data_IF_132078919346
#
_entry.id   IF_132078919346
#
_cell.length_a   1.000
_cell.length_b   1.000
_cell.length_c   1.000
_cell.angle_alpha   90.00
_cell.angle_beta   90.00
_cell.angle_gamma   90.00
#
_symmetry.space_group_name_H-M   'P 1'
#
loop_
_entity.id
_entity.type
_entity.pdbx_description
1 polymer ?
#
# COMPACT_ATOMS: atom_id res chain seq x y z
N UNK A 1 3.18 -21.19 17.95
CA UNK A 1 2.59 -20.58 19.34
C UNK A 1 3.34 -19.28 18.95
N UNK A 2 3.13 -18.29 18.29
CA UNK A 2 3.49 -17.25 18.18
C UNK A 2 3.20 -15.79 18.99
N UNK A 3 3.55 -15.43 20.11
CA UNK A 3 2.81 -14.77 21.29
C UNK A 3 2.79 -12.93 20.23
N UNK A 4 1.52 -12.91 20.91
CA UNK A 4 1.21 -11.15 20.32
C UNK A 4 2.61 -10.36 21.42
N UNK A 5 2.86 -8.79 20.68
CA UNK A 5 4.09 -7.84 21.65
C UNK A 5 3.57 -8.09 22.87
N UNK A 6 4.46 -8.14 23.78
CA UNK A 6 4.52 -7.49 24.78
C UNK A 6 4.86 -5.86 24.92
N UNK A 7 3.96 -4.87 26.23
CA UNK A 7 4.17 -3.79 26.71
C UNK A 7 5.57 -3.99 26.97
N UNK A 8 6.77 -3.48 25.88
CA UNK A 8 7.94 -3.38 26.13
C UNK A 8 8.86 -2.18 27.12
N UNK A 9 9.81 -3.10 27.83
CA UNK A 9 10.36 -2.25 28.59
C UNK A 9 11.67 -1.88 27.50
N UNK A 10 12.12 -0.18 27.73
CA UNK A 10 13.12 -0.20 27.01
C UNK A 10 14.17 -1.15 27.00
N UNK A 11 14.37 -2.25 25.59
CA UNK A 11 15.04 -2.96 25.53
C UNK A 11 16.54 -2.31 25.46
N UNK A 12 17.88 -2.50 25.69
CA UNK A 12 19.02 -1.62 25.63
C UNK A 12 19.41 -2.24 24.29
N UNK A 13 19.75 -1.07 23.59
CA UNK A 13 19.69 -1.19 22.28
C UNK A 13 20.63 -2.61 21.83
N UNK A 14 20.07 -3.56 20.92
CA UNK A 14 20.81 -4.68 21.25
C UNK A 14 21.19 -4.27 19.61
N UNK A 15 23.01 -4.73 19.46
CA UNK A 15 23.17 -4.93 18.28
C UNK A 15 22.88 -5.72 17.10
N UNK A 16 22.45 -5.71 16.06
CA UNK A 16 22.12 -6.91 15.54
C UNK A 16 22.93 -7.86 14.86
N UNK A 17 22.09 -9.09 14.44
CA UNK A 17 22.98 -10.15 14.64
C UNK A 17 24.42 -10.35 13.76
N UNK A 18 25.22 -10.57 13.35
CA UNK A 18 26.19 -11.03 11.85
C UNK A 18 25.80 -11.42 11.36
N UNK A 19 24.76 -12.13 11.38
CA UNK A 19 23.98 -13.14 10.10
C UNK A 19 22.59 -13.50 10.56
N UNK A 20 21.83 -14.02 9.82
CA UNK A 20 20.55 -13.85 9.98
C UNK A 20 19.63 -15.81 9.45
N UNK A 21 19.52 -16.12 10.49
CA UNK A 21 18.65 -17.57 10.53
C UNK A 21 17.11 -17.39 10.53
N UNK A 22 16.28 -17.83 9.30
CA UNK A 22 14.45 -18.04 9.37
C UNK A 22 14.03 -19.26 9.53
N UNK A 23 12.87 -19.63 10.07
CA UNK A 23 12.09 -20.52 9.51
C UNK A 23 10.86 -20.53 9.36
N UNK A 24 10.51 -20.69 7.56
CA UNK A 24 8.92 -20.07 7.29
C UNK A 24 8.09 -20.95 7.54
N UNK A 25 6.56 -20.92 7.95
CA UNK A 25 5.57 -20.86 7.88
C UNK A 25 5.39 -21.29 6.74
N UNK A 26 4.01 -22.47 6.97
CA UNK A 26 2.99 -22.06 5.34
C UNK A 26 2.66 -21.01 4.77
N UNK A 27 1.95 -20.64 4.08
CA UNK A 27 1.17 -19.94 3.28
C UNK A 27 -0.16 -19.32 4.32
N UNK A 28 -0.10 -18.12 4.82
CA UNK A 28 -1.22 -17.46 6.02
C UNK A 28 -2.11 -16.77 5.08
N UNK A 29 -1.63 -16.28 4.11
CA UNK A 29 -3.35 -15.31 3.79
C UNK A 29 -3.18 -15.78 2.64
N UNK A 30 -4.45 -16.55 1.55
CA UNK A 30 -4.38 -16.98 0.18
C UNK A 30 -5.83 -16.26 -0.32
N UNK A 31 -5.31 -15.78 -1.85
CA UNK A 31 -7.19 -15.34 -2.34
C UNK A 31 -8.31 -15.55 -1.95
N UNK A 32 -9.25 -15.08 -2.06
CA UNK A 32 -10.24 -15.51 -1.14
C UNK A 32 -11.35 -14.61 -2.29
N UNK A 33 -11.69 -15.61 -3.33
CA UNK A 33 -12.47 -15.27 -4.49
C UNK A 33 -14.30 -15.71 -3.69
N UNK A 34 -14.95 -14.55 -5.10
CA UNK A 34 -16.47 -14.45 -4.40
C UNK A 34 -17.23 -14.52 -5.86
N UNK A 35 -18.26 -14.71 -5.94
CA UNK A 35 -19.24 -14.18 -6.74
C UNK A 35 -19.19 -13.18 -7.78
N UNK A 36 -18.44 -12.18 -7.82
CA UNK A 36 -18.10 -11.19 -8.96
C UNK A 36 -16.05 -11.25 -8.75
N UNK A 37 -15.90 -11.75 -7.77
CA UNK A 37 -14.24 -11.11 -7.74
C UNK A 37 -13.60 -12.64 -7.90
N UNK A 38 -13.06 -12.97 -8.87
CA UNK A 38 -12.22 -14.38 -9.56
C UNK A 38 -10.80 -13.73 -9.41
N UNK A 39 -10.21 -13.92 -7.63
CA UNK A 39 -8.91 -13.97 -7.50
C UNK A 39 -7.54 -15.01 -7.89
N UNK A 40 -6.57 -14.52 -7.91
CA UNK A 40 -5.48 -15.00 -8.07
C UNK A 40 -4.30 -14.93 -7.20
N UNK A 41 -3.91 -14.35 -7.10
CA UNK A 41 -2.84 -13.29 -6.23
C UNK A 41 -2.91 -12.66 -5.35
N UNK A 42 -2.59 -12.82 -3.86
CA UNK A 42 -2.33 -11.70 -3.15
C UNK A 42 -1.05 -11.43 -2.68
N UNK A 43 -0.32 -10.07 -2.37
CA UNK A 43 0.71 -9.15 -2.93
C UNK A 43 0.74 -8.09 -2.08
N UNK A 44 2.16 -7.51 -2.00
CA UNK A 44 2.24 -5.86 -1.60
C UNK A 44 1.91 -5.84 -0.46
N UNK A 45 2.02 -6.43 0.83
CA UNK A 45 1.40 -6.77 2.10
C UNK A 45 1.83 -5.27 2.86
N UNK A 46 1.08 -4.35 3.57
CA UNK A 46 1.65 -3.72 4.61
C UNK A 46 1.28 -4.14 6.29
N UNK A 47 1.59 -4.61 6.95
CA UNK A 47 1.01 -5.02 8.57
C UNK A 47 1.57 -3.79 9.65
N UNK A 48 0.66 -3.50 10.46
CA UNK A 48 0.40 -3.05 11.40
C UNK A 48 0.02 -3.79 12.65
N UNK A 49 0.24 -3.42 13.89
CA UNK A 49 0.15 -3.49 14.89
C UNK A 49 -0.67 -2.55 15.87
N UNK A 50 -2.23 -2.64 16.30
CA UNK A 50 -2.83 -1.53 16.65
C UNK A 50 -3.77 -2.12 17.37
N UNK A 51 -4.57 -1.68 18.66
CA UNK A 51 -5.82 -2.17 19.53
C UNK A 51 -5.59 -3.50 19.57
N UNK A 52 -4.45 -4.07 19.72
CA UNK A 52 -4.53 -5.89 19.90
C UNK A 52 -4.91 -6.47 19.01
N UNK A 53 -5.08 -5.78 17.66
CA UNK A 53 -5.18 -6.74 16.53
C UNK A 53 -3.84 -6.68 15.32
N UNK A 54 -3.40 -7.26 14.86
CA UNK A 54 -2.78 -7.50 13.70
C UNK A 54 -3.56 -7.22 12.51
N UNK A 55 -3.17 -6.21 11.86
CA UNK A 55 -3.91 -5.63 10.72
C UNK A 55 -2.84 -5.91 9.51
N UNK A 56 -3.75 -6.26 8.48
CA UNK A 56 -2.94 -6.51 7.03
C UNK A 56 -3.51 -5.93 6.03
N UNK A 57 -3.07 -5.09 5.16
CA UNK A 57 -3.41 -4.49 3.79
C UNK A 57 -2.55 -5.15 3.07
N UNK A 58 -3.17 -4.95 1.64
CA UNK A 58 -2.53 -5.69 0.58
C UNK A 58 -2.68 -5.58 -0.92
N UNK A 59 -2.53 -5.81 -2.07
CA UNK A 59 -2.78 -6.02 -3.14
C UNK A 59 -2.91 -7.12 -3.50
N UNK A 60 -4.43 -7.17 -4.56
CA UNK A 60 -4.82 -8.93 -4.76
C UNK A 60 -5.05 -8.31 -6.30
N UNK A 61 -4.64 -9.70 -7.03
CA UNK A 61 -4.86 -9.67 -8.87
C UNK A 61 -5.84 -10.79 -9.19
N UNK A 62 -6.94 -10.27 -10.18
CA UNK A 62 -7.66 -11.55 -10.86
C UNK A 62 -6.74 -12.17 -12.04
N UNK A 63 -7.26 -12.94 -13.46
CA UNK A 63 -6.43 -13.61 -14.00
C UNK A 63 -6.24 -12.65 -15.17
N UNK A 64 -7.50 -11.62 -15.24
CA UNK A 64 -6.64 -10.10 -16.63
C UNK A 64 -5.72 -9.40 -15.88
N UNK A 65 -5.42 -9.36 -14.97
CA UNK A 65 -4.24 -8.38 -14.73
C UNK A 65 -4.92 -7.74 -13.23
N UNK A 66 -6.15 -7.25 -13.24
CA UNK A 66 -6.30 -6.50 -12.59
C UNK A 66 -6.60 -6.35 -11.11
N UNK A 67 -5.98 -5.52 -10.95
CA UNK A 67 -5.49 -5.41 -9.08
C UNK A 67 -6.43 -4.56 -8.44
N UNK A 68 -6.92 -4.61 -7.23
CA UNK A 68 -7.92 -4.39 -6.18
C UNK A 68 -7.72 -4.62 -4.78
N UNK A 69 -7.57 -3.74 -3.37
CA UNK A 69 -7.10 -3.64 -2.53
C UNK A 69 -7.88 -5.11 -1.53
N UNK A 70 -7.26 -5.80 -0.91
CA UNK A 70 -7.80 -6.65 0.59
C UNK A 70 -6.67 -5.85 1.49
N UNK A 71 -7.69 -5.50 3.11
CA UNK A 71 -7.70 -5.62 4.58
C UNK A 71 -7.48 -6.88 5.37
N UNK A 72 -7.70 -7.68 6.20
CA UNK A 72 -7.77 -8.27 7.59
C UNK A 72 -6.99 -8.04 8.18
N UNK A 73 -7.80 -8.54 9.67
CA UNK A 73 -7.58 -8.23 10.87
C UNK A 73 -7.33 -9.56 11.85
N UNK A 74 -6.59 -9.45 13.08
CA UNK A 74 -6.55 -10.97 13.33
C UNK A 74 -5.95 -10.52 14.56
N UNK A 75 -6.11 -11.28 15.83
CA UNK A 75 -5.52 -11.21 17.17
C UNK A 75 -3.86 -12.03 17.44
N UNK A 76 -3.77 -13.22 16.50
CA UNK A 76 -2.96 -13.89 16.71
C UNK A 76 -2.83 -14.70 14.82
N UNK A 77 -1.89 -15.09 14.28
CA UNK A 77 -1.02 -15.39 12.95
C UNK A 77 -1.65 -16.50 12.42
N UNK A 78 -1.89 -17.57 13.69
CA UNK A 78 -2.90 -18.56 12.92
C UNK A 78 -4.07 -18.55 12.83
N UNK A 79 -4.45 -17.55 12.83
CA UNK A 79 -5.68 -16.93 12.81
C UNK A 79 -6.13 -16.62 11.11
N UNK A 80 -5.02 -15.60 10.78
CA UNK A 80 -5.19 -15.17 9.61
C UNK A 80 -5.44 -15.66 7.88
N UNK A 81 -5.23 -17.32 7.68
CA UNK A 81 -5.91 -18.16 6.80
C UNK A 81 -7.66 -17.81 6.81
N UNK A 82 -8.18 -17.92 8.03
CA UNK A 82 -9.69 -18.02 8.66
C UNK A 82 -10.21 -16.34 8.61
N UNK A 83 -9.28 -15.58 8.85
CA UNK A 83 -9.84 -13.76 9.35
C UNK A 83 -10.48 -13.47 8.41
N UNK A 84 -12.25 -12.88 8.44
CA UNK A 84 -12.76 -12.30 6.87
C UNK A 84 -11.77 -11.51 6.73
N UNK A 85 -12.03 -10.75 5.87
CA UNK A 85 -11.84 -9.43 4.58
C UNK A 85 -12.77 -8.47 5.33
N UNK A 86 -12.08 -8.01 6.37
CA UNK A 86 -12.35 -6.60 7.03
C UNK A 86 -11.79 -5.37 7.27
N UNK A 87 -12.46 -4.81 8.06
CA UNK A 87 -11.95 -2.96 8.07
C UNK A 87 -11.38 -2.82 9.55
N UNK A 88 -10.78 -1.87 9.43
CA UNK A 88 -10.41 -1.39 11.57
C UNK A 88 -10.46 -0.53 11.95
N UNK A 89 -9.93 0.51 12.86
CA UNK A 89 -10.17 1.89 13.20
C UNK A 89 -9.76 3.24 14.07
N UNK A 90 -10.09 4.27 13.13
CA UNK A 90 -10.08 5.58 14.19
C UNK A 90 -9.80 6.80 13.18
N UNK A 91 -9.63 8.43 13.84
CA UNK A 91 -10.22 8.68 12.87
C UNK A 91 -9.44 9.89 11.67
N UNK A 92 -10.05 8.89 10.41
CA UNK A 92 -9.71 9.26 9.03
C UNK A 92 -8.32 9.14 8.42
N UNK A 93 -8.37 7.85 7.62
CA UNK A 93 -7.40 7.13 6.95
C UNK A 93 -7.65 7.90 5.04
N UNK A 94 -6.32 7.65 4.79
CA UNK A 94 -5.98 7.74 3.52
C UNK A 94 -5.25 6.45 3.18
N UNK A 95 -6.15 6.09 1.61
CA UNK A 95 -5.95 4.64 1.38
C UNK A 95 -5.69 4.66 -0.21
N UNK A 96 -4.34 4.46 -0.47
CA UNK A 96 -4.14 4.44 -1.49
C UNK A 96 -4.02 3.06 -2.61
N UNK A 97 -4.18 2.99 -4.02
CA UNK A 97 -4.08 1.73 -4.79
C UNK A 97 -3.95 2.33 -6.05
N UNK A 98 -2.48 1.59 -6.64
CA UNK A 98 -1.89 1.23 -7.95
C UNK A 98 -3.18 0.81 -9.25
N UNK A 99 -3.44 1.71 -9.76
CA UNK A 99 -4.38 1.08 -10.96
C UNK A 99 -3.18 1.42 -12.58
N UNK A 100 -3.63 0.06 -13.20
CA UNK A 100 -3.75 0.49 -14.73
C UNK A 100 -4.89 1.19 -15.82
N UNK A 101 -4.76 2.07 -16.38
CA UNK A 101 -5.50 3.57 -17.17
C UNK A 101 -5.67 2.79 -18.18
N UNK A 102 -7.04 3.52 -18.87
CA UNK A 102 -6.95 2.64 -20.45
C UNK A 102 -5.87 2.94 -21.17
N UNK A 103 -5.15 3.89 -21.06
CA UNK A 103 -3.85 4.37 -22.32
C UNK A 103 -2.32 2.75 -21.23
N UNK A 104 -2.65 2.39 -20.20
CA UNK A 104 -1.69 1.43 -20.22
C UNK A 104 -0.52 1.85 -18.97
N UNK A 105 -1.46 2.90 -18.75
CA UNK A 105 0.13 3.60 -17.79
C UNK A 105 -0.30 3.61 -16.58
N UNK A 106 0.71 3.46 -15.50
CA UNK A 106 0.31 3.33 -14.05
C UNK A 106 -0.26 4.68 -13.22
N UNK A 107 -0.87 4.77 -12.07
CA UNK A 107 -1.56 6.01 -11.57
C UNK A 107 -2.13 4.95 -10.42
N UNK A 108 -2.35 6.37 -9.23
CA UNK A 108 -2.66 5.51 -7.88
C UNK A 108 -4.31 6.50 -8.23
N UNK A 109 -5.11 5.78 -7.08
CA UNK A 109 -6.28 6.08 -7.00
C UNK A 109 -6.71 6.14 -5.41
N UNK A 110 -7.59 7.03 -5.06
CA UNK A 110 -7.59 7.05 -3.01
C UNK A 110 -9.10 7.09 -2.89
N UNK A 111 -9.09 6.84 -1.69
CA UNK A 111 -10.30 6.57 -0.74
C UNK A 111 -9.84 7.12 1.15
N UNK A 112 -10.95 7.56 1.45
CA UNK A 112 -10.88 7.72 2.74
C UNK A 112 -11.90 6.81 3.65
N UNK A 113 -11.63 6.97 4.62
CA UNK A 113 -12.77 6.23 5.73
C UNK A 113 -12.53 7.14 7.49
N UNK A 114 -13.62 7.46 8.08
CA UNK A 114 -13.49 7.79 9.23
C UNK A 114 -13.32 6.70 10.50
N UNK A 115 -12.78 5.58 9.89
CA UNK A 115 -12.58 4.32 10.47
C UNK A 115 -11.48 3.53 9.56
N UNK A 116 -10.53 2.61 9.62
CA UNK A 116 -10.52 1.66 8.98
C UNK A 116 -11.41 0.47 8.84
N UNK A 117 -12.40 0.43 9.38
CA UNK A 117 -13.43 -0.70 9.39
C UNK A 117 -14.80 0.25 9.06
N UNK A 118 -14.74 1.55 8.26
CA UNK A 118 -16.11 2.21 7.43
C UNK A 118 -15.68 2.10 6.50
N UNK A 119 -16.71 1.76 5.35
CA UNK A 119 -17.08 2.37 4.48
C UNK A 119 -15.99 3.02 3.56
N UNK A 120 -15.13 2.63 3.15
CA UNK A 120 -14.27 3.76 2.19
C UNK A 120 -14.91 4.46 1.06
N UNK A 121 -14.85 5.63 1.12
CA UNK A 121 -15.20 6.30 0.29
C UNK A 121 -14.36 7.04 -0.07
N UNK A 122 -14.61 6.96 -2.05
CA UNK A 122 -14.29 7.79 -2.86
C UNK A 122 -13.32 9.18 -2.54
N UNK A 123 -12.14 9.03 -2.63
CA UNK A 123 -11.65 10.50 -2.57
C UNK A 123 -11.32 11.41 -3.83
N UNK A 124 -10.51 10.29 -5.01
CA UNK A 124 -10.27 10.46 -5.85
C UNK A 124 -9.67 9.58 -6.76
N UNK A 125 -10.32 8.75 -7.46
CA UNK A 125 -10.30 7.34 -7.96
C UNK A 125 -11.03 7.23 -9.58
N UNK A 126 -10.67 8.19 -10.46
CA UNK A 126 -11.12 8.38 -11.37
C UNK A 126 -10.34 8.44 -12.20
N UNK A 127 -9.83 8.03 -13.34
CA UNK A 127 -8.73 8.69 -14.51
C UNK A 127 -9.17 10.69 -14.56
N UNK A 128 -10.03 10.60 -14.28
CA UNK A 128 -10.48 12.46 -14.77
C UNK A 128 -10.38 13.57 -13.20
N UNK A 129 -10.38 12.56 -12.34
CA UNK A 129 -10.31 12.97 -10.83
C UNK A 129 -8.49 11.40 -10.00
N UNK A 130 -8.14 11.58 -10.44
CA UNK A 130 -7.01 10.56 -9.62
C UNK A 130 -5.96 11.19 -8.37
N UNK A 131 -5.47 10.36 -7.55
CA UNK A 131 -4.51 10.90 -6.79
C UNK A 131 -3.30 11.04 -7.04
N UNK A 132 -2.84 10.45 -8.07
CA UNK A 132 -1.41 10.78 -8.98
C UNK A 132 -1.79 9.74 -10.60
N UNK A 133 -1.32 11.08 -11.14
CA UNK A 133 -1.26 10.29 -12.55
C UNK A 133 -0.88 11.36 -13.62
N UNK A 134 0.19 10.77 -14.77
CA UNK A 134 0.46 12.02 -15.95
C UNK A 134 -0.42 12.95 -15.82
N UNK A 135 -1.42 13.20 -15.65
CA UNK A 135 -2.49 14.32 -16.18
C UNK A 135 -2.29 15.19 -14.90
N UNK A 136 -1.89 14.99 -13.45
CA UNK A 136 -1.96 15.72 -12.23
C UNK A 136 -0.59 16.01 -11.52
N UNK A 137 0.29 15.18 -12.25
CA UNK A 137 1.76 15.59 -11.89
C UNK A 137 2.36 16.33 -12.78
N UNK A 138 3.18 17.17 -12.57
CA UNK A 138 4.03 18.54 -13.22
C UNK A 138 5.18 18.11 -12.65
N UNK A 139 6.61 18.50 -13.84
CA UNK A 139 7.82 18.28 -13.77
C UNK A 139 8.67 19.69 -13.72
N UNK A 140 9.45 19.62 -12.51
CA UNK A 140 10.31 20.88 -12.75
C UNK A 140 11.02 21.16 -13.56
N UNK A 141 11.47 20.22 -15.19
CA UNK A 141 12.31 20.02 -16.00
C UNK A 141 11.31 18.77 -17.24
N UNK A 142 12.15 18.15 -17.60
CA UNK A 142 10.91 17.43 -18.71
C UNK A 142 10.55 16.58 -18.08
N UNK A 143 9.46 16.16 -18.26
CA UNK A 143 8.45 14.91 -18.01
C UNK A 143 9.04 13.71 -17.95
N UNK A 144 9.87 12.87 -17.25
CA UNK A 144 10.76 11.41 -17.59
C UNK A 144 9.90 10.30 -17.19
N UNK A 145 9.07 10.51 -16.85
CA UNK A 145 8.11 9.25 -16.49
C UNK A 145 6.50 9.50 -17.22
N UNK A 146 5.55 8.43 -17.72
CA UNK A 146 4.09 8.44 -17.83
C UNK A 146 3.50 7.59 -16.73
N UNK A 147 4.36 6.96 -15.74
CA UNK A 147 3.34 5.71 -15.20
C UNK A 147 3.52 6.08 -13.67
N UNK A 148 3.40 6.51 -12.90
CA UNK A 148 3.51 6.86 -11.05
C UNK A 148 2.92 5.10 -10.55
N UNK A 149 3.88 4.48 -10.80
CA UNK A 149 3.25 3.03 -10.10
C UNK A 149 4.20 3.27 -8.32
N UNK A 150 4.00 1.80 -8.12
CA UNK A 150 4.44 1.27 -6.69
C UNK A 150 5.47 2.35 -5.92
N UNK A 151 5.28 3.12 -5.00
CA UNK A 151 5.58 3.93 -3.85
C UNK A 151 4.79 4.28 -2.34
N UNK A 152 4.96 5.27 -2.07
CA UNK A 152 5.36 5.18 -0.33
C UNK A 152 5.00 6.67 -0.03
N UNK A 153 4.14 7.34 0.80
CA UNK A 153 3.97 8.76 1.26
C UNK A 153 4.69 8.73 2.17
N UNK A 154 5.93 9.80 2.35
CA UNK A 154 6.01 10.39 3.29
C UNK A 154 5.43 10.62 4.61
N UNK A 155 6.08 9.69 6.09
CA UNK A 155 5.21 9.55 6.98
C UNK A 155 5.67 10.78 8.02
N UNK A 156 4.63 10.77 8.48
CA UNK A 156 4.77 11.79 9.96
C UNK A 156 5.97 11.50 11.19
N UNK A 157 6.46 10.58 11.21
CA UNK A 157 6.95 9.94 12.10
C UNK A 157 7.68 8.53 11.82
N UNK A 158 8.07 7.58 12.59
CA UNK A 158 8.30 5.91 12.19
C UNK A 158 8.07 5.08 12.37
N UNK A 159 6.78 5.19 13.57
CA UNK A 159 6.16 4.07 14.28
C UNK A 159 4.79 3.37 13.40
N UNK A 160 4.36 2.70 13.70
CA UNK A 160 3.54 1.07 13.21
C UNK A 160 2.08 1.72 13.18
N UNK A 161 1.89 3.08 13.04
CA UNK A 161 0.87 3.83 13.22
C UNK A 161 0.30 4.84 11.52
N UNK A 162 1.78 4.53 11.14
CA UNK A 162 1.65 5.04 9.61
C UNK A 162 1.42 6.45 9.32
N UNK A 163 1.38 6.97 10.38
CA UNK A 163 1.07 8.75 10.49
C UNK A 163 1.67 9.53 9.11
N UNK A 164 0.43 10.08 8.58
CA UNK A 164 0.73 10.96 7.21
C UNK A 164 0.02 12.49 7.20
N UNK A 165 0.83 13.77 7.23
CA UNK A 165 0.39 14.83 7.98
C UNK A 165 -0.26 14.64 6.11
N UNK A 166 -1.83 15.83 6.70
CA UNK A 166 -2.79 16.45 5.65
C UNK A 166 -1.94 17.37 4.59
N UNK A 167 -1.02 17.94 5.26
CA UNK A 167 -0.33 18.89 4.73
C UNK A 167 1.22 18.94 4.12
N UNK A 168 1.44 19.16 2.84
CA UNK A 168 2.48 19.58 2.13
C UNK A 168 2.82 17.95 1.66
N UNK A 169 1.72 17.06 1.49
CA UNK A 169 1.89 15.64 1.32
C UNK A 169 3.07 15.18 0.15
N UNK A 170 4.15 14.48 0.35
CA UNK A 170 5.31 13.92 -0.30
C UNK A 170 5.26 12.53 -0.73
N UNK A 171 5.12 11.88 -2.01
CA UNK A 171 5.15 10.35 -2.36
C UNK A 171 6.28 10.32 -3.20
N UNK A 172 6.96 9.42 -2.34
CA UNK A 172 7.84 8.36 -3.01
C UNK A 172 7.89 7.26 -3.76
N UNK A 173 8.01 7.03 -4.97
CA UNK A 173 6.98 6.80 -6.29
C UNK A 173 8.37 6.00 -7.23
N UNK A 174 7.76 4.51 -7.98
CA UNK A 174 9.07 4.40 -8.97
C UNK A 174 8.21 5.06 -10.56
N UNK A 175 8.98 5.28 -11.55
CA UNK A 175 8.35 5.84 -12.77
C UNK A 175 9.46 4.90 -13.79
N UNK A 176 9.07 5.18 -14.70
CA UNK A 176 10.23 4.80 -15.95
C UNK A 176 10.01 5.37 -17.36
N UNK A 177 10.91 5.44 -17.93
CA UNK A 177 10.86 5.93 -19.45
C UNK A 177 10.04 6.07 -19.87
N UNK A 178 9.02 6.38 -20.34
CA UNK A 178 7.96 6.33 -21.34
C UNK A 178 7.85 5.19 -22.73
N UNK A 179 9.27 5.30 -23.39
CA UNK A 179 9.93 4.83 -24.35
C UNK A 179 10.59 3.21 -24.01
N UNK A 180 10.28 2.83 -22.19
CA UNK A 180 10.91 1.57 -22.53
C UNK A 180 10.01 0.38 -22.78
N UNK A 181 11.20 -0.46 -23.38
CA UNK A 181 10.63 -1.74 -23.98
C UNK A 181 11.31 -2.88 -23.17
N UNK A 182 10.47 -4.13 -23.13
CA UNK A 182 11.18 -5.33 -22.65
C UNK A 182 9.89 -6.12 -21.77
N UNK A 183 10.54 -7.31 -20.71
CA UNK A 183 9.37 -7.82 -20.18
C UNK A 183 9.43 -6.85 -18.85
N UNK A 184 8.62 -7.07 -18.30
CA UNK A 184 8.08 -6.54 -17.25
C UNK A 184 9.15 -6.32 -15.93
N UNK A 185 9.95 -7.58 -15.96
CA UNK A 185 11.37 -7.97 -14.80
C UNK A 185 12.50 -7.38 -15.35
N UNK A 186 12.04 -6.73 -16.74
CA UNK A 186 13.67 -6.04 -16.90
C UNK A 186 13.26 -4.39 -17.48
N UNK A 187 11.85 -4.14 -17.17
CA UNK A 187 11.95 -2.97 -17.32
C UNK A 187 12.74 -1.77 -16.35
N UNK A 188 13.31 -0.66 -16.84
CA UNK A 188 14.64 0.14 -15.68
C UNK A 188 13.50 1.32 -15.28
N UNK A 189 13.10 0.75 -14.43
CA UNK A 189 12.46 1.26 -13.18
C UNK A 189 13.43 2.41 -12.41
N UNK A 190 13.09 3.72 -11.84
CA UNK A 190 13.62 4.54 -11.10
C UNK A 190 13.03 5.42 -10.03
N UNK A 191 13.49 5.32 -9.09
CA UNK A 191 12.51 6.27 -7.74
C UNK A 191 12.82 7.58 -8.06
N UNK A 192 11.50 8.55 -7.71
CA UNK A 192 11.32 10.06 -8.01
C UNK A 192 10.00 10.09 -6.83
N UNK A 193 10.24 11.61 -6.10
CA UNK A 193 9.55 12.65 -5.09
C UNK A 193 8.43 13.62 -6.00
N UNK A 194 7.30 12.90 -6.19
CA UNK A 194 5.95 13.96 -5.92
C UNK A 194 6.12 15.02 -4.48
N UNK A 195 5.72 16.03 -4.76
CA UNK A 195 5.12 17.09 -4.02
C UNK A 195 4.30 17.80 -3.86
N UNK A 196 3.35 18.09 -3.19
CA UNK A 196 2.16 18.61 -3.35
C UNK A 196 2.25 19.92 -3.55
N UNK A 197 1.39 20.35 -4.60
CA UNK A 197 1.62 21.82 -5.38
C UNK A 197 0.09 22.38 -5.05
N UNK A 198 -0.90 21.66 -4.65
CA UNK A 198 -2.26 22.65 -4.64
C UNK A 198 -2.58 22.28 -2.79
N UNK A 199 -1.54 22.25 -1.96
CA UNK A 199 -1.89 22.48 -0.34
C UNK A 199 -2.45 23.44 0.78
N UNK A 200 -3.40 23.15 0.80
CA UNK A 200 -4.12 24.10 1.89
C UNK A 200 -3.16 24.66 3.44
N UNK A 201 -2.54 23.85 3.67
CA UNK A 201 -0.89 23.87 4.83
C UNK A 201 0.05 23.17 4.32
#
# INVERSE_FOLDING_TARGET
MLAAPSTAVPEAAAALPGSFQWTSSGALISPKSDATHSLTAVKDPTVVYYGGKWLVHGSTTNAAGAYSLVHTSFTDWSQAASAPYELTGSNSYLMLVEAIGSNGRRSFRSWTATSLTGTWTALADTEANPFARSTNVTFGGTAWTQDISHGELVRDGTDQNLTVSPCHLQYLYQGLDPAATGSYNTLPWRLGLLTQTNSSC
#
